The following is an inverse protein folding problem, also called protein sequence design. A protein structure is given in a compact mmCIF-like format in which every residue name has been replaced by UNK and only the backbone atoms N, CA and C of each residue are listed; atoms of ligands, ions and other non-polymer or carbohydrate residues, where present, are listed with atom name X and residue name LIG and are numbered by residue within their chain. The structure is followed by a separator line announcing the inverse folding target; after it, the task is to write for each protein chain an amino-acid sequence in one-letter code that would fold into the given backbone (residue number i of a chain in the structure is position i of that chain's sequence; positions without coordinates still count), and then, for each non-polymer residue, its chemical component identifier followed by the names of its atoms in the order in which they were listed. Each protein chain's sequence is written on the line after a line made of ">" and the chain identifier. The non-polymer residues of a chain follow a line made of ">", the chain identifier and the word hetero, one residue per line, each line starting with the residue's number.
data_IF_049622706435
#
_entry.id   IF_049622706435
#
_cell.length_a   1.000
_cell.length_b   1.000
_cell.length_c   1.000
_cell.angle_alpha   90.00
_cell.angle_beta   90.00
_cell.angle_gamma   90.00
#
_symmetry.space_group_name_H-M   'P 1'
#
loop_
_entity.id
_entity.type
_entity.pdbx_description
1 polymer ?
#
# COMPACT_ATOMS: atom_id res chain seq x y z
N UNK A 1 -18.59 -15.04 7.30
CA UNK A 1 -19.25 -15.45 6.04
C UNK A 1 -18.30 -16.42 5.52
N UNK A 2 -18.74 -17.55 4.66
CA UNK A 2 -17.62 -18.31 4.09
C UNK A 2 -19.11 -19.12 2.87
N UNK A 3 -18.42 -19.28 1.93
CA UNK A 3 -18.98 -19.90 0.87
C UNK A 3 -18.70 -21.96 1.18
N UNK A 4 -19.87 -22.01 0.71
CA UNK A 4 -20.10 -23.65 1.21
C UNK A 4 -19.05 -24.36 0.35
N UNK A 5 -18.38 -25.36 0.17
CA UNK A 5 -17.57 -26.08 -0.71
C UNK A 5 -17.79 -27.48 -0.84
N UNK A 6 -18.78 -27.83 -2.27
CA UNK A 6 -19.16 -29.05 -2.82
C UNK A 6 -18.13 -29.42 -3.54
N UNK A 7 -18.52 -30.47 -5.02
CA UNK A 7 -17.41 -31.04 -5.70
C UNK A 7 -15.93 -30.50 -5.81
N UNK A 8 -16.35 -29.93 -7.03
CA UNK A 8 -15.10 -29.26 -7.44
C UNK A 8 -15.64 -27.76 -7.85
N UNK A 9 -14.38 -26.77 -7.05
CA UNK A 9 -14.46 -25.59 -6.64
C UNK A 9 -13.50 -24.54 -7.09
N UNK A 10 -13.97 -23.41 -8.19
CA UNK A 10 -13.51 -22.73 -8.33
C UNK A 10 -13.88 -21.41 -7.50
N UNK A 11 -13.12 -20.92 -7.09
CA UNK A 11 -13.08 -19.51 -5.69
C UNK A 11 -12.42 -18.25 -6.01
N UNK A 12 -13.21 -17.42 -6.17
CA UNK A 12 -12.70 -15.91 -6.65
C UNK A 12 -13.04 -15.04 -5.60
N UNK A 13 -12.03 -14.29 -5.53
CA UNK A 13 -12.06 -12.92 -4.45
C UNK A 13 -13.46 -11.82 -5.36
N UNK A 14 -14.02 -11.62 -4.85
CA UNK A 14 -15.43 -10.58 -5.19
C UNK A 14 -14.98 -9.73 -6.11
N UNK A 15 -13.58 -9.00 -4.96
CA UNK A 15 -12.63 -7.62 -5.43
C UNK A 15 -11.78 -7.73 -6.24
N UNK A 16 -11.58 -8.80 -6.89
CA UNK A 16 -10.67 -9.53 -7.59
C UNK A 16 -11.76 -9.32 -9.37
N UNK A 17 -12.65 -9.74 -9.17
CA UNK A 17 -13.79 -10.12 -9.92
C UNK A 17 -14.10 -8.69 -10.32
N UNK A 18 -14.24 -7.68 -9.49
CA UNK A 18 -15.15 -6.35 -10.01
C UNK A 18 -13.83 -5.58 -10.35
N UNK A 19 -12.43 -6.01 -10.43
CA UNK A 19 -11.43 -5.13 -11.05
C UNK A 19 -11.28 -5.56 -12.55
N UNK A 20 -11.57 -6.76 -12.95
CA UNK A 20 -10.99 -7.52 -13.84
C UNK A 20 -11.98 -8.07 -14.74
N UNK A 21 -13.23 -8.45 -14.13
CA UNK A 21 -14.33 -9.16 -14.63
C UNK A 21 -14.87 -8.05 -15.81
N UNK A 22 -15.00 -8.22 -17.32
CA UNK A 22 -16.05 -7.54 -17.74
C UNK A 22 -17.09 -7.18 -17.75
N UNK A 23 -17.04 -5.46 -16.89
CA UNK A 23 -18.89 -5.02 -16.68
C UNK A 23 -18.52 -5.62 -14.97
N UNK A 24 -17.31 -5.45 -14.81
CA UNK A 24 -17.21 -5.89 -12.78
C UNK A 24 -17.83 -6.89 -11.77
N UNK A 25 -18.11 -6.82 -11.27
CA UNK A 25 -19.26 -7.55 -9.69
C UNK A 25 -20.27 -7.76 -10.26
N UNK A 26 -21.22 -6.45 -10.91
CA UNK A 26 -22.28 -6.85 -11.10
C UNK A 26 -22.32 -7.35 -12.56
N UNK A 27 -21.81 -7.26 -13.09
CA UNK A 27 -21.83 -8.21 -15.02
C UNK A 27 -21.41 -9.27 -14.18
N UNK A 28 -20.72 -10.01 -13.71
CA UNK A 28 -20.92 -11.61 -13.35
C UNK A 28 -21.61 -11.96 -12.73
N UNK A 29 -22.69 -11.28 -11.96
CA UNK A 29 -23.60 -11.64 -11.27
C UNK A 29 -24.61 -11.86 -12.08
N UNK A 30 -24.91 -11.20 -12.95
CA UNK A 30 -25.75 -11.63 -14.28
C UNK A 30 -25.68 -12.42 -15.26
N UNK A 31 -24.10 -12.56 -15.27
CA UNK A 31 -24.21 -13.53 -16.30
C UNK A 31 -23.80 -15.38 -15.19
N UNK A 32 -23.83 -15.46 -14.35
CA UNK A 32 -23.78 -16.36 -13.95
C UNK A 32 -25.81 -16.52 -12.88
N UNK A 33 -26.20 -16.06 -13.42
CA UNK A 33 -27.91 -15.90 -12.70
C UNK A 33 -27.82 -15.26 -11.25
N UNK A 34 -26.80 -14.62 -10.79
CA UNK A 34 -27.31 -14.14 -9.26
C UNK A 34 -28.00 -13.04 -8.80
N UNK A 35 -28.89 -12.96 -9.51
CA UNK A 35 -29.33 -11.19 -9.29
C UNK A 35 -30.89 -11.50 -8.42
N UNK A 36 -31.06 -12.93 -8.38
CA UNK A 36 -33.11 -12.90 -7.37
C UNK A 36 -32.49 -14.16 -6.55
N UNK A 37 -31.98 -13.41 -5.26
CA UNK A 37 -31.84 -14.13 -3.97
C UNK A 37 -30.23 -15.11 -4.01
N UNK A 38 -30.13 -15.40 -3.01
CA UNK A 38 -28.51 -16.33 -2.06
C UNK A 38 -28.80 -17.67 -2.61
N UNK A 39 -29.11 -18.10 -3.78
CA UNK A 39 -29.64 -19.54 -4.35
C UNK A 39 -28.57 -20.30 -3.70
N UNK A 40 -29.03 -20.50 -2.52
CA UNK A 40 -28.63 -22.04 -1.80
C UNK A 40 -28.35 -23.44 -2.55
N UNK A 41 -28.50 -23.34 -3.99
CA UNK A 41 -28.56 -24.43 -4.69
C UNK A 41 -28.30 -24.06 -5.99
N UNK A 42 -26.86 -24.20 -6.51
CA UNK A 42 -26.73 -23.78 -7.63
C UNK A 42 -25.21 -24.18 -8.22
N UNK A 43 -24.55 -24.28 -9.40
CA UNK A 43 -23.55 -24.00 -9.32
C UNK A 43 -22.70 -22.90 -8.80
N UNK A 44 -23.34 -21.59 -8.66
CA UNK A 44 -22.32 -21.12 -8.48
C UNK A 44 -23.23 -19.99 -7.42
N UNK A 45 -22.33 -19.60 -6.31
CA UNK A 45 -23.13 -18.95 -5.17
C UNK A 45 -21.59 -18.15 -4.56
N UNK A 46 -22.34 -16.88 -3.86
CA UNK A 46 -21.23 -15.89 -3.12
C UNK A 46 -21.94 -15.86 -2.21
N UNK A 47 -20.51 -15.40 -0.88
CA UNK A 47 -21.19 -14.45 0.25
C UNK A 47 -21.03 -13.41 0.90
N UNK A 48 -20.50 -12.34 -1.26
CA UNK A 48 -20.16 -11.22 -0.77
C UNK A 48 -18.69 -10.98 -0.94
N UNK A 49 -17.91 -11.90 -0.62
CA UNK A 49 -16.19 -11.31 -0.13
C UNK A 49 -15.39 -12.36 -1.55
N UNK A 50 -16.51 -13.72 -1.26
CA UNK A 50 -15.62 -15.00 -2.33
C UNK A 50 -16.92 -15.40 -3.50
N UNK A 51 -16.55 -15.42 -4.54
CA UNK A 51 -17.58 -16.27 -5.77
C UNK A 51 -17.27 -17.41 -5.51
N UNK A 52 -18.40 -18.20 -5.90
CA UNK A 52 -17.69 -19.84 -5.90
C UNK A 52 -18.54 -20.28 -7.46
N UNK A 53 -17.98 -20.90 -8.27
CA UNK A 53 -18.16 -21.60 -9.17
C UNK A 53 -18.11 -23.18 -9.03
N UNK A 54 -18.65 -24.29 -9.39
CA UNK A 54 -18.96 -25.57 -9.14
C UNK A 54 -18.51 -26.37 -10.62
N UNK A 55 -17.79 -27.33 -10.33
CA UNK A 55 -17.75 -28.46 -11.71
C UNK A 55 -17.79 -29.66 -10.82
N UNK A 56 -18.46 -30.91 -11.50
CA UNK A 56 -19.07 -32.05 -11.69
C UNK A 56 -17.69 -33.14 -11.45
N UNK A 57 -17.17 -32.78 -12.68
CA UNK A 57 -15.89 -33.68 -13.16
C UNK A 57 -14.58 -32.60 -13.30
N UNK A 58 -13.32 -33.18 -13.43
CA UNK A 58 -11.72 -32.73 -13.96
C UNK A 58 -11.93 -32.28 -14.93
N UNK A 59 -12.67 -32.63 -16.10
CA UNK A 59 -12.78 -31.77 -17.35
C UNK A 59 -13.72 -30.64 -17.11
N UNK A 60 -15.02 -30.73 -16.88
CA UNK A 60 -15.69 -29.24 -16.09
C UNK A 60 -15.08 -28.18 -15.99
N UNK A 61 -14.53 -28.97 -14.61
CA UNK A 61 -13.08 -28.03 -14.16
C UNK A 61 -12.02 -27.51 -15.02
N UNK A 62 -11.16 -27.81 -15.92
CA UNK A 62 -10.61 -27.61 -16.57
C UNK A 62 -11.15 -27.15 -17.75
N UNK A 63 -12.30 -26.82 -18.12
CA UNK A 63 -13.04 -25.82 -19.11
C UNK A 63 -13.20 -24.40 -18.36
N UNK A 64 -14.01 -24.37 -17.08
CA UNK A 64 -14.22 -23.41 -16.49
C UNK A 64 -12.74 -22.83 -15.78
N UNK A 65 -12.03 -23.43 -15.60
CA UNK A 65 -10.67 -22.51 -15.08
C UNK A 65 -10.11 -21.86 -16.74
N UNK A 66 -10.03 -22.45 -17.75
CA UNK A 66 -9.74 -21.91 -19.06
C UNK A 66 -10.56 -20.43 -19.69
N UNK A 67 -12.08 -20.61 -19.20
CA UNK A 67 -13.17 -19.31 -19.30
C UNK A 67 -12.40 -18.16 -18.69
N UNK A 68 -11.82 -18.21 -16.99
CA UNK A 68 -11.80 -17.45 -16.52
C UNK A 68 -9.93 -16.75 -16.87
N UNK A 69 -9.46 -17.64 -17.31
CA UNK A 69 -7.89 -17.69 -17.59
C UNK A 69 -7.89 -16.71 -19.47
N UNK A 70 -8.69 -17.09 -20.08
CA UNK A 70 -9.49 -16.42 -21.17
C UNK A 70 -9.74 -14.77 -21.35
N UNK A 71 -10.46 -14.29 -20.31
CA UNK A 71 -10.97 -13.30 -19.10
C UNK A 71 -9.80 -12.59 -18.04
N UNK A 72 -9.11 -12.84 -18.69
CA UNK A 72 -7.67 -12.29 -18.25
C UNK A 72 -7.24 -12.44 -16.58
N UNK A 73 -7.68 -13.47 -16.12
CA UNK A 73 -7.85 -14.30 -14.61
C UNK A 73 -6.37 -15.05 -14.50
N UNK A 74 -6.39 -15.34 -13.55
CA UNK A 74 -4.74 -16.32 -13.74
C UNK A 74 -5.08 -16.93 -12.17
N UNK A 75 -4.95 -18.63 -12.32
CA UNK A 75 -4.53 -19.24 -11.09
C UNK A 75 -3.42 -19.08 -10.08
N UNK A 76 -2.03 -19.16 -11.12
CA UNK A 76 -1.31 -18.95 -10.52
C UNK A 76 0.05 -17.61 -11.17
N UNK A 77 0.68 -16.90 -10.09
CA UNK A 77 1.69 -15.78 -10.72
C UNK A 77 2.69 -16.68 -9.75
N UNK A 78 4.31 -16.00 -10.27
CA UNK A 78 5.45 -15.88 -9.60
C UNK A 78 5.59 -14.61 -9.22
N UNK A 79 5.72 -14.79 -7.55
CA UNK A 79 6.39 -13.72 -6.67
C UNK A 79 7.59 -14.05 -5.97
N UNK A 80 8.70 -13.09 -6.40
CA UNK A 80 9.71 -13.44 -5.88
C UNK A 80 10.45 -15.55 -6.45
N UNK A 81 10.08 -15.82 -6.94
CA UNK A 81 10.58 -16.87 -7.41
C UNK A 81 9.94 -17.57 -6.74
N UNK A 82 8.80 -17.89 -6.61
CA UNK A 82 7.78 -18.56 -5.54
C UNK A 82 6.32 -18.49 -6.50
N UNK A 83 5.78 -20.00 -6.53
CA UNK A 83 4.71 -19.85 -7.40
C UNK A 83 3.51 -19.51 -6.28
N UNK A 84 2.67 -18.18 -6.60
CA UNK A 84 1.29 -18.55 -5.74
C UNK A 84 -0.22 -18.06 -6.27
N UNK A 85 -0.88 -18.51 -5.83
CA UNK A 85 -2.10 -18.46 -6.00
C UNK A 85 -2.76 -17.17 -6.34
N UNK A 86 -2.51 -16.59 -7.62
CA UNK A 86 -3.19 -15.25 -8.02
C UNK A 86 -4.60 -14.92 -7.61
N UNK A 87 -5.36 -14.88 -8.55
CA UNK A 87 -6.62 -14.61 -8.76
C UNK A 87 -7.63 -15.48 -8.51
N UNK A 88 -7.85 -16.80 -8.79
CA UNK A 88 -9.00 -17.74 -8.59
C UNK A 88 -8.09 -18.88 -8.19
N UNK A 89 -8.85 -19.64 -7.06
CA UNK A 89 -7.94 -20.61 -6.24
C UNK A 89 -9.46 -22.21 -7.03
N UNK A 90 -8.62 -22.90 -7.39
CA UNK A 90 -9.07 -24.79 -7.41
C UNK A 90 -9.36 -25.20 -6.59
N UNK A 91 -9.94 -25.46 -5.71
CA UNK A 91 -9.78 -26.16 -4.59
C UNK A 91 -10.79 -28.18 -4.86
N UNK A 92 -10.15 -28.97 -4.64
CA UNK A 92 -10.89 -30.36 -4.89
C UNK A 92 -11.65 -30.39 -3.92
N UNK A 93 -11.95 -31.87 -4.03
CA UNK A 93 -13.64 -32.26 -3.64
C UNK A 93 -13.46 -32.14 -1.80
N UNK A 94 -14.19 -31.67 -0.49
CA UNK A 94 -14.16 -31.77 0.60
C UNK A 94 -13.82 -33.38 1.48
N UNK A 95 -14.29 -34.36 0.29
CA UNK A 95 -14.51 -35.87 0.59
C UNK A 95 -12.44 -36.36 0.33
N UNK A 96 -12.28 -35.49 -0.52
CA UNK A 96 -10.62 -35.77 -0.98
C UNK A 96 -10.02 -34.80 -1.19
N UNK A 97 -9.86 -34.12 0.42
CA UNK A 97 -8.91 -32.75 0.75
C UNK A 97 -7.17 -32.46 0.46
N UNK A 98 -6.98 -32.10 -0.13
CA UNK A 98 -5.55 -31.64 -0.72
C UNK A 98 -5.53 -30.55 -1.15
N UNK A 99 -4.42 -30.18 -0.35
CA UNK A 99 -4.15 -28.80 -0.27
C UNK A 99 -3.85 -27.64 -1.66
N UNK A 100 -4.41 -26.60 -1.93
CA UNK A 100 -3.96 -25.72 -3.05
C UNK A 100 -2.46 -26.17 -3.11
N UNK A 101 -2.03 -26.55 -4.56
CA UNK A 101 -0.44 -26.19 -4.93
C UNK A 101 -0.47 -25.23 -5.85
N UNK A 102 0.26 -24.42 -5.66
CA UNK A 102 0.85 -23.90 -4.59
C UNK A 102 -0.36 -23.30 -3.54
N UNK A 103 0.25 -23.09 -2.06
CA UNK A 103 -0.80 -22.97 -1.22
C UNK A 103 -1.58 -21.32 -1.36
N UNK A 104 -2.29 -21.22 -1.49
CA UNK A 104 -3.39 -20.25 -1.60
C UNK A 104 -3.02 -19.36 -0.32
N UNK A 105 -2.79 -18.19 -0.37
CA UNK A 105 -2.63 -16.84 0.74
C UNK A 105 -3.77 -16.25 1.39
N UNK A 106 -4.81 -16.23 0.90
CA UNK A 106 -6.05 -15.06 0.81
C UNK A 106 -7.35 -16.35 0.78
N UNK A 107 -6.98 -17.96 0.83
CA UNK A 107 -8.57 -18.64 1.57
C UNK A 107 -7.93 -18.84 2.83
N UNK A 108 -9.01 -19.23 3.87
CA UNK A 108 -8.98 -20.29 5.30
C UNK A 108 -10.23 -21.45 4.51
N UNK A 109 -10.06 -22.46 4.68
CA UNK A 109 -10.77 -23.61 4.63
C UNK A 109 -10.66 -24.57 6.21
N UNK A 110 -12.10 -24.65 6.48
CA UNK A 110 -12.50 -25.54 7.46
C UNK A 110 -13.05 -26.64 6.12
N UNK A 111 -12.03 -28.32 6.33
CA UNK A 111 -12.45 -28.88 6.07
C UNK A 111 -13.63 -29.95 6.52
N UNK A 112 -13.67 -29.71 8.45
CA UNK A 112 -14.52 -30.63 9.11
C UNK A 112 -16.47 -29.36 8.62
N UNK A 113 -16.04 -29.21 8.48
CA UNK A 113 -17.64 -28.10 7.69
C UNK A 113 -17.81 -28.25 6.42
N UNK A 114 -16.98 -28.21 5.67
CA UNK A 114 -16.49 -28.11 4.01
C UNK A 114 -16.84 -26.69 3.63
N UNK A 115 -16.39 -25.68 4.42
CA UNK A 115 -16.74 -24.49 4.12
C UNK A 115 -14.84 -23.66 3.67
N UNK A 116 -15.20 -22.75 2.88
CA UNK A 116 -14.24 -21.58 2.41
C UNK A 116 -14.89 -20.29 2.61
N UNK A 117 -13.32 -19.29 3.49
CA UNK A 117 -13.58 -18.15 3.76
C UNK A 117 -12.83 -17.53 3.42
N UNK A 118 -12.70 -16.38 2.87
CA UNK A 118 -11.25 -15.08 2.65
C UNK A 118 -10.65 -15.34 4.09
N UNK A 119 -9.58 -15.44 3.71
CA UNK A 119 -8.32 -15.51 4.83
C UNK A 119 -8.66 -13.91 5.67
N UNK A 120 -8.90 -14.29 6.64
CA UNK A 120 -8.94 -11.93 7.24
C UNK A 120 -10.61 -11.45 6.98
N UNK A 121 -11.81 -12.95 6.47
CA UNK A 121 -13.13 -12.31 6.73
C UNK A 121 -13.71 -12.68 8.07
N UNK A 122 -13.11 -13.14 9.25
CA UNK A 122 -14.10 -13.34 9.97
C UNK A 122 -14.79 -12.44 10.69
N UNK A 123 -14.90 -11.24 9.75
CA UNK A 123 -15.44 -10.35 10.48
C UNK A 123 -17.40 -9.80 10.15
N UNK A 124 -17.69 -10.95 9.51
CA UNK A 124 -19.15 -11.03 9.57
C UNK A 124 -20.00 -12.11 9.61
N UNK A 125 -20.81 -11.90 10.84
CA UNK A 125 -21.99 -13.16 10.86
C UNK A 125 -23.06 -12.44 11.39
N UNK A 126 -24.19 -12.57 11.47
CA UNK A 126 -25.50 -12.52 11.58
C UNK A 126 -25.90 -13.02 12.83
N UNK A 127 -26.92 -12.11 13.06
CA UNK A 127 -27.48 -12.66 14.59
C UNK A 127 -29.38 -12.92 14.22
N UNK A 128 -29.80 -13.78 14.83
CA UNK A 128 -31.00 -14.52 14.99
C UNK A 128 -32.01 -13.41 14.41
N UNK A 129 -31.91 -12.04 14.24
CA UNK A 129 -32.79 -11.33 13.29
C UNK A 129 -32.15 -10.27 12.31
N UNK A 130 -31.35 -11.01 11.76
CA UNK A 130 -30.67 -10.54 9.87
C UNK A 130 -29.75 -8.89 10.84
N UNK A 131 -29.71 -7.97 12.20
CA UNK A 131 -28.91 -6.92 12.16
C UNK A 131 -27.66 -6.65 11.91
N UNK A 132 -27.03 -5.67 11.22
CA UNK A 132 -25.57 -5.75 10.78
C UNK A 132 -25.00 -5.24 11.58
N UNK A 133 -24.17 -4.92 12.13
CA UNK A 133 -23.40 -4.09 12.82
C UNK A 133 -21.83 -3.81 12.24
N UNK A 134 -22.00 -2.98 11.55
CA UNK A 134 -20.53 -1.97 10.81
C UNK A 134 -19.76 -1.73 11.87
N UNK A 135 -18.28 -2.10 11.98
CA UNK A 135 -17.75 -1.17 12.52
C UNK A 135 -17.56 0.06 12.22
N UNK A 136 -17.97 1.13 12.83
CA UNK A 136 -17.51 2.78 12.50
C UNK A 136 -16.14 2.73 11.92
N UNK A 137 -15.84 4.11 11.30
CA UNK A 137 -14.58 4.34 10.86
C UNK A 137 -13.70 4.56 11.94
N UNK A 138 -14.59 4.92 13.29
CA UNK A 138 -13.68 5.60 14.60
C UNK A 138 -13.57 4.24 15.17
N UNK A 139 -14.53 3.17 15.22
CA UNK A 139 -14.04 1.94 15.90
C UNK A 139 -12.87 1.19 15.17
N UNK A 140 -12.69 1.71 14.15
CA UNK A 140 -11.51 1.23 13.08
C UNK A 140 -10.47 2.01 13.55
N UNK A 141 -10.40 3.01 13.91
CA UNK A 141 -9.07 4.33 14.25
C UNK A 141 -8.86 3.95 15.44
N UNK A 142 -9.41 3.32 16.37
CA UNK A 142 -9.44 2.96 18.40
C UNK A 142 -8.76 1.87 18.09
N UNK A 143 -8.94 0.77 17.13
CA UNK A 143 -8.12 -0.72 17.12
C UNK A 143 -7.23 -0.27 16.36
N UNK A 144 -6.56 0.35 15.06
CA UNK A 144 -5.31 1.00 15.01
C UNK A 144 -4.47 1.36 15.39
N UNK A 145 -5.20 1.83 17.01
CA UNK A 145 -4.61 3.40 17.61
C UNK A 145 -3.73 2.28 19.10
N UNK A 146 -4.31 1.25 19.29
CA UNK A 146 -3.72 -0.03 20.25
C UNK A 146 -2.58 -0.08 19.74
N UNK A 147 -3.28 -1.27 18.22
CA UNK A 147 -1.81 -1.70 17.71
C UNK A 147 -0.86 -0.63 17.56
N UNK A 148 -0.59 0.75 17.07
CA UNK A 148 0.32 1.21 17.21
C UNK A 148 0.56 1.81 17.92
N UNK A 149 0.26 2.02 19.46
CA UNK A 149 0.64 2.18 20.98
C UNK A 149 1.26 1.19 21.47
N UNK A 150 0.44 -0.21 21.07
CA UNK A 150 1.64 -1.24 21.42
C UNK A 150 3.00 -1.02 20.47
N UNK A 151 2.93 -1.58 19.24
CA UNK A 151 4.13 -1.37 18.73
C UNK A 151 4.96 -0.29 19.05
N UNK A 152 4.50 0.79 19.10
CA UNK A 152 5.40 2.18 19.96
C UNK A 152 6.34 1.82 21.07
N UNK A 153 5.52 1.26 21.92
CA UNK A 153 5.64 1.19 22.88
C UNK A 153 7.35 0.32 22.71
N UNK A 154 7.17 -0.70 22.26
CA UNK A 154 8.25 -1.86 21.55
C UNK A 154 8.99 -1.02 20.70
N UNK A 155 9.43 -0.23 19.83
CA UNK A 155 10.01 0.77 19.29
C UNK A 155 10.49 2.16 19.86
N UNK A 156 10.64 2.72 20.69
CA UNK A 156 10.65 3.94 21.12
C UNK A 156 12.46 4.13 21.08
N UNK A 157 13.59 3.53 21.13
CA UNK A 157 14.74 3.84 20.77
C UNK A 157 14.78 3.89 19.16
N UNK A 158 14.14 2.84 18.40
CA UNK A 158 14.24 3.12 17.06
C UNK A 158 13.53 4.23 16.54
N UNK A 159 12.54 5.11 17.44
CA UNK A 159 11.70 6.09 16.93
C UNK A 159 13.07 7.42 17.36
N UNK A 160 13.30 7.47 18.30
CA UNK A 160 14.29 8.69 19.24
C UNK A 160 15.34 8.39 18.06
N UNK A 161 16.08 7.21 17.20
CA UNK A 161 17.11 7.47 16.58
C UNK A 161 16.75 8.49 14.73
N UNK A 162 15.63 7.83 14.92
CA UNK A 162 15.25 8.47 13.58
C UNK A 162 14.81 9.75 13.49
N UNK A 163 14.71 10.31 14.88
CA UNK A 163 13.95 11.99 15.04
C UNK A 163 15.50 12.64 15.00
N UNK A 164 16.38 11.89 15.49
CA UNK A 164 17.85 12.16 14.83
C UNK A 164 18.14 13.26 13.47
N UNK A 165 17.16 12.74 12.68
CA UNK A 165 17.74 13.08 11.40
C UNK A 165 17.30 14.79 11.09
N UNK A 166 16.54 15.26 12.40
CA UNK A 166 16.61 16.47 12.00
C UNK A 166 17.96 17.31 11.74
N UNK A 167 19.18 16.67 12.10
CA UNK A 167 20.67 17.28 12.35
C UNK A 167 20.74 17.57 10.89
N UNK A 168 19.96 16.57 9.55
CA UNK A 168 19.72 16.90 8.20
C UNK A 168 19.27 18.06 7.96
N UNK A 169 18.64 18.90 8.20
CA UNK A 169 18.13 20.15 8.25
C UNK A 169 19.47 21.34 7.81
N UNK A 170 20.57 20.85 8.68
CA UNK A 170 21.48 21.81 9.25
C UNK A 170 22.54 21.57 7.50
N UNK A 171 22.06 20.40 6.86
CA UNK A 171 23.13 20.91 5.42
C UNK A 171 23.08 22.08 4.63
N UNK A 172 23.70 22.25 4.08
CA UNK A 172 23.90 23.35 3.39
C UNK A 172 23.16 23.40 2.08
N UNK A 173 23.20 21.90 1.75
CA UNK A 173 22.57 21.42 0.34
C UNK A 173 21.26 20.56 0.47
N UNK A 174 20.97 20.96 2.13
CA UNK A 174 19.47 20.18 2.45
C UNK A 174 18.17 20.31 1.57
N UNK A 175 17.91 20.80 0.65
CA UNK A 175 17.23 20.80 -0.10
C UNK A 175 16.99 20.32 -1.74
N UNK A 176 18.13 20.15 -2.19
CA UNK A 176 18.88 19.62 -3.40
C UNK A 176 19.04 18.19 -2.62
N UNK A 177 19.53 17.98 -1.88
CA UNK A 177 19.71 16.53 -1.88
C UNK A 177 18.30 15.53 -1.06
N UNK A 178 17.10 16.48 -0.05
CA UNK A 178 16.05 15.68 -0.47
C UNK A 178 15.29 15.54 -1.69
N UNK A 179 15.28 16.52 -2.23
CA UNK A 179 15.31 16.35 -4.23
C UNK A 179 15.75 14.83 -4.51
N UNK A 180 16.75 15.12 -5.16
CA UNK A 180 17.37 14.02 -5.32
C UNK A 180 16.94 13.11 -4.63
N UNK A 181 16.98 12.21 -3.57
CA UNK A 181 16.23 11.30 -2.42
C UNK A 181 14.96 11.14 -2.83
N UNK A 182 14.16 11.97 -2.92
CA UNK A 182 12.80 11.88 -3.48
C UNK A 182 12.59 11.25 -5.16
N UNK A 183 13.43 11.37 -6.05
CA UNK A 183 13.91 11.53 -7.34
C UNK A 183 14.61 9.81 -7.58
N UNK A 184 15.18 9.25 -6.24
CA UNK A 184 16.25 8.43 -6.59
C UNK A 184 15.06 7.47 -5.72
N UNK A 185 14.02 7.80 -4.87
CA UNK A 185 13.26 6.57 -4.18
C UNK A 185 11.75 5.95 -4.42
N UNK A 186 11.43 7.50 -5.99
CA UNK A 186 10.42 7.65 -6.85
C UNK A 186 10.03 6.34 -7.37
N UNK A 187 8.80 5.65 -6.74
CA UNK A 187 8.41 3.94 -7.65
C UNK A 187 9.28 3.04 -7.16
N UNK A 188 10.41 3.23 -6.46
CA UNK A 188 10.89 1.90 -5.77
C UNK A 188 12.18 2.19 -4.57
N UNK A 189 12.30 2.21 -3.87
CA UNK A 189 13.18 2.60 -2.62
C UNK A 189 14.47 2.58 -2.76
N UNK A 190 14.80 0.91 -3.67
CA UNK A 190 15.83 0.81 -3.78
C UNK A 190 16.77 1.57 -4.77
N UNK A 191 16.44 2.48 -5.66
CA UNK A 191 17.14 3.13 -5.80
C UNK A 191 18.04 4.11 -5.87
N UNK A 192 17.52 4.85 -4.31
CA UNK A 192 18.49 5.65 -3.42
C UNK A 192 19.89 5.19 -3.74
N UNK A 193 20.01 3.21 -3.49
CA UNK A 193 21.60 2.84 -3.84
C UNK A 193 22.24 3.05 -4.34
N UNK A 194 21.91 3.56 -5.74
CA UNK A 194 22.92 3.69 -7.19
C UNK A 194 22.55 5.10 -7.38
N UNK A 195 21.57 6.43 -7.11
CA UNK A 195 21.78 7.28 -6.74
C UNK A 195 22.54 8.23 -5.86
N UNK A 196 22.35 7.97 -4.73
CA UNK A 196 22.77 8.56 -3.55
C UNK A 196 24.01 7.55 -2.69
N UNK A 197 23.32 6.23 -2.82
CA UNK A 197 24.42 5.42 -1.79
C UNK A 197 25.74 5.09 -3.13
N UNK A 198 25.70 4.92 -4.31
CA UNK A 198 26.75 5.07 -4.68
C UNK A 198 27.85 6.49 -4.70
N UNK A 199 28.84 6.79 -4.05
CA UNK A 199 29.46 8.14 -4.51
C UNK A 199 29.58 8.69 -5.55
N UNK A 200 30.22 8.04 -6.15
CA UNK A 200 30.74 8.23 -7.79
C UNK A 200 29.98 9.05 -8.70
N UNK A 201 28.44 8.82 -8.19
CA UNK A 201 27.01 9.21 -8.83
C UNK A 201 26.48 10.00 -8.63
N UNK A 202 26.67 9.97 -7.26
CA UNK A 202 26.02 11.20 -6.34
C UNK A 202 26.91 12.70 -6.48
N UNK A 203 28.06 12.37 -6.24
CA UNK A 203 28.94 13.40 -6.11
C UNK A 203 29.18 14.39 -7.80
N UNK A 204 28.75 13.53 -8.80
CA UNK A 204 28.31 14.50 -10.09
C UNK A 204 27.24 15.09 -10.44
N UNK A 205 26.70 14.59 -9.57
CA UNK A 205 24.84 15.37 -9.54
C UNK A 205 24.91 16.08 -8.48
N UNK A 206 25.51 16.64 -7.37
CA UNK A 206 25.65 17.47 -6.27
C UNK A 206 25.17 19.03 -7.72
N UNK A 207 24.45 19.84 -6.41
CA UNK A 207 24.57 21.10 -7.34
C UNK A 207 25.26 21.91 -7.87
N UNK A 208 26.54 21.83 -6.87
CA UNK A 208 27.56 22.50 -7.47
C UNK A 208 28.84 21.65 -8.56
N UNK A 209 28.58 20.72 -8.48
CA UNK A 209 28.94 19.78 -9.76
C UNK A 209 28.16 20.31 -10.82
N UNK A 210 26.91 20.33 -10.51
CA UNK A 210 26.06 20.95 -11.87
C UNK A 210 26.26 22.29 -12.30
N UNK A 211 26.69 23.16 -11.41
CA UNK A 211 27.18 24.82 -11.70
C UNK A 211 28.22 25.10 -12.21
N UNK A 212 29.45 23.68 -12.65
CA UNK A 212 30.47 24.00 -13.31
C UNK A 212 30.12 23.55 -14.63
N UNK A 213 29.17 22.90 -15.29
CA UNK A 213 28.58 22.35 -16.44
C UNK A 213 27.70 23.49 -17.21
N UNK A 214 28.39 23.39 -18.28
CA UNK A 214 27.20 24.36 -19.45
C UNK A 214 26.12 23.34 -19.44
N UNK A 215 25.04 24.04 -20.08
CA UNK A 215 23.63 23.86 -20.45
C UNK A 215 23.59 21.98 -20.79
N UNK A 216 24.46 21.69 -22.04
CA UNK A 216 24.07 20.55 -22.86
C UNK A 216 24.77 19.74 -22.32
N UNK A 217 26.21 19.79 -21.35
CA UNK A 217 26.80 18.76 -20.68
C UNK A 217 26.21 18.70 -19.41
N UNK A 218 25.65 19.48 -18.52
CA UNK A 218 24.98 18.97 -17.46
C UNK A 218 23.42 17.51 -17.83
N UNK A 219 23.03 18.60 -18.76
CA UNK A 219 21.73 17.44 -19.16
C UNK A 219 22.40 16.31 -19.58
N UNK A 220 23.68 15.97 -20.06
CA UNK A 220 24.54 14.58 -20.54
C UNK A 220 24.62 13.76 -19.24
N UNK A 221 25.46 14.72 -18.32
CA UNK A 221 25.98 14.47 -17.29
C UNK A 221 24.60 13.92 -16.35
N UNK A 222 23.38 14.24 -16.08
CA UNK A 222 22.15 13.83 -15.58
C UNK A 222 21.48 12.95 -15.93
N UNK A 223 21.55 13.12 -17.06
CA UNK A 223 20.77 11.55 -17.84
C UNK A 223 22.03 10.34 -17.92
N UNK A 224 23.04 10.54 -18.38
CA UNK A 224 23.91 9.16 -17.62
C UNK A 224 23.84 9.06 -16.22
N UNK A 225 23.71 9.84 -15.42
CA UNK A 225 24.11 9.35 -14.18
C UNK A 225 22.80 8.44 -13.67
N UNK A 226 21.81 8.87 -14.11
CA UNK A 226 20.33 8.47 -13.85
C UNK A 226 20.39 6.94 -14.35
N UNK A 227 20.95 7.10 -15.63
CA UNK A 227 20.68 5.34 -16.29
C UNK A 227 22.23 4.46 -15.72
N UNK A 228 22.64 5.23 -14.95
CA UNK A 228 24.01 4.12 -14.14
C UNK A 228 23.06 3.95 -13.31
N UNK A 229 22.78 4.54 -12.33
CA UNK A 229 22.21 4.50 -10.95
C UNK A 229 21.50 3.37 -11.20
N UNK A 230 20.11 3.33 -12.67
CA UNK A 230 19.40 2.14 -12.28
C UNK A 230 17.83 2.62 -11.76
N UNK A 231 17.98 3.87 -11.93
CA UNK A 231 17.01 4.43 -11.25
C UNK A 231 15.57 4.06 -12.28
N UNK A 232 14.13 3.69 -11.63
CA UNK A 232 12.86 4.19 -12.42
C UNK A 232 13.38 5.10 -13.28
N UNK A 233 12.27 4.95 -14.67
CA UNK A 233 11.96 6.08 -15.44
C UNK A 233 13.26 7.50 -15.28
N UNK A 234 14.68 7.07 -15.65
CA UNK A 234 16.02 7.66 -15.74
C UNK A 234 15.42 8.89 -16.41
N UNK A 235 15.47 9.15 -17.85
CA UNK A 235 14.94 10.27 -18.19
C UNK A 235 13.89 11.05 -17.46
N UNK A 236 12.91 10.88 -17.21
CA UNK A 236 12.08 11.72 -16.64
C UNK A 236 12.39 11.96 -15.54
N UNK A 237 13.10 11.66 -15.06
CA UNK A 237 13.68 12.06 -13.80
C UNK A 237 15.10 12.78 -13.63
N UNK A 238 16.02 12.57 -15.01
CA UNK A 238 16.54 13.92 -15.18
C UNK A 238 15.78 14.85 -15.44
N UNK A 239 14.48 14.91 -15.91
CA UNK A 239 14.19 16.37 -16.74
C UNK A 239 13.74 17.00 -15.10
N UNK A 240 13.40 16.31 -14.46
CA UNK A 240 12.98 16.73 -12.77
C UNK A 240 14.45 17.37 -12.11
N UNK A 241 15.22 16.74 -12.64
CA UNK A 241 16.58 16.92 -11.70
C UNK A 241 17.04 18.44 -12.48
N UNK A 242 17.05 18.35 -13.39
CA UNK A 242 17.55 19.44 -14.81
C UNK A 242 17.03 20.68 -14.14
N UNK A 243 14.93 20.16 -14.28
CA UNK A 243 14.48 21.78 -14.12
C UNK A 243 14.09 21.98 -12.34
N UNK A 244 14.50 20.89 -11.70
CA UNK A 244 14.57 21.47 -10.12
C UNK A 244 15.94 22.55 -9.78
N UNK A 245 17.18 21.94 -10.82
CA UNK A 245 18.36 22.68 -10.55
C UNK A 245 18.18 24.39 -11.17
N UNK A 246 17.44 24.60 -12.69
CA UNK A 246 17.06 25.40 -13.16
C UNK A 246 16.22 26.23 -12.29
N UNK A 247 15.50 25.97 -11.28
CA UNK A 247 14.70 26.71 -10.23
C UNK A 247 15.39 27.32 -9.15
N UNK A 248 16.21 26.19 -9.00
CA UNK A 248 16.57 26.53 -7.54
C UNK A 248 17.75 27.90 -7.50
N UNK A 249 18.82 28.03 -8.98
CA UNK A 249 19.42 28.56 -9.80
C UNK A 249 18.61 29.65 -10.10
N UNK A 250 17.34 29.95 -10.56
CA UNK A 250 16.48 31.42 -10.82
C UNK A 250 16.48 31.88 -9.05
N UNK A 251 15.71 31.46 -8.42
CA UNK A 251 15.76 31.22 -6.92
C UNK A 251 17.10 32.36 -6.45
N UNK A 252 18.23 32.05 -6.93
CA UNK A 252 19.67 32.93 -6.44
C UNK A 252 20.56 31.87 -5.65
N UNK A 253 20.50 30.42 -5.52
CA UNK A 253 21.01 29.09 -5.42
C UNK A 253 21.12 28.69 -4.32
N UNK A 254 21.29 27.39 -3.54
CA UNK A 254 20.90 26.45 -1.94
C UNK A 254 20.34 27.47 -0.91
N UNK A 255 21.41 28.36 -0.52
CA UNK A 255 20.64 28.54 0.32
C UNK A 255 19.61 30.08 0.55
N UNK A 256 19.81 30.53 -0.97
CA UNK A 256 18.01 31.78 -0.88
C UNK A 256 16.78 30.20 -0.78
N UNK A 257 16.76 29.33 -1.90
CA UNK A 257 15.65 28.15 -1.96
C UNK A 257 15.59 27.78 -0.18
N UNK A 258 16.80 27.53 0.72
CA UNK A 258 16.20 26.82 1.63
C UNK A 258 15.65 27.56 2.48
N UNK A 259 16.21 29.25 2.28
CA UNK A 259 15.59 30.45 3.20
C UNK A 259 14.51 30.41 2.51
N UNK A 260 13.76 30.39 1.94
CA UNK A 260 12.88 30.61 1.30
C UNK A 260 11.63 29.68 1.96
N UNK A 261 12.08 28.16 1.41
CA UNK A 261 11.53 27.32 1.66
C UNK A 261 11.09 27.44 3.60
N UNK A 262 12.32 27.58 4.59
CA UNK A 262 11.74 27.43 5.92
C UNK A 262 11.09 28.75 6.24
N UNK A 263 11.12 30.41 5.78
CA UNK A 263 10.54 31.32 6.07
C UNK A 263 8.88 31.07 5.45
N UNK A 264 8.26 30.01 4.95
CA UNK A 264 6.70 29.64 4.63
C UNK A 264 6.35 29.46 5.93
N UNK A 265 4.95 29.65 6.14
CA UNK A 265 3.85 30.16 7.08
C UNK A 265 3.78 28.50 7.30
N UNK A 266 3.74 27.38 8.64
CA UNK A 266 3.24 26.42 8.96
C UNK A 266 3.80 25.70 7.44
N UNK A 267 2.70 24.25 8.12
CA UNK A 267 2.93 23.10 7.02
C UNK A 267 2.60 23.43 5.58
N UNK A 268 1.49 24.03 5.33
CA UNK A 268 0.73 23.94 3.96
C UNK A 268 1.21 25.34 3.10
N UNK A 269 1.75 26.49 3.81
CA UNK A 269 2.92 27.54 2.95
C UNK A 269 4.51 26.23 2.43
N UNK A 270 4.80 25.62 3.42
CA UNK A 270 6.04 24.86 3.01
C UNK A 270 5.69 23.82 1.96
N UNK A 271 4.51 22.86 2.09
CA UNK A 271 4.20 22.19 1.25
C UNK A 271 3.66 22.87 -0.08
N UNK A 272 3.07 24.10 -0.38
CA UNK A 272 2.86 24.73 -1.35
C UNK A 272 4.28 25.25 -2.03
N UNK A 273 5.39 25.80 -1.41
CA UNK A 273 6.61 25.87 -1.83
C UNK A 273 7.25 24.95 -2.39
N UNK A 274 6.56 23.67 -1.60
CA UNK A 274 7.90 22.33 -2.17
C UNK A 274 7.15 22.27 -3.27
N UNK A 275 5.47 21.96 -4.06
CA UNK A 275 4.82 22.17 -4.89
C UNK A 275 5.24 22.41 -6.40
N UNK A 276 5.94 23.35 -6.13
CA UNK A 276 6.70 24.29 -7.41
C UNK A 276 7.84 23.40 -7.98
N UNK A 277 8.10 22.84 -7.42
CA UNK A 277 9.47 21.48 -8.02
C UNK A 277 9.19 20.74 -9.17
N UNK A 278 9.48 20.19 -10.31
CA UNK A 278 9.47 19.53 -11.18
C UNK A 278 9.28 17.95 -10.46
N UNK A 279 7.95 17.16 -10.61
CA UNK A 279 8.13 15.68 -10.15
C UNK A 279 7.86 15.92 -8.84
N UNK A 280 8.00 17.02 -7.73
CA UNK A 280 7.37 16.98 -6.68
C UNK A 280 5.87 16.94 -6.23
N UNK A 281 5.10 16.10 -5.88
CA UNK A 281 3.68 16.14 -5.76
C UNK A 281 3.42 15.69 -3.90
N UNK A 282 2.06 15.90 -3.62
CA UNK A 282 1.87 16.08 -2.17
C UNK A 282 2.37 15.10 -1.28
N UNK A 283 2.71 14.31 -1.74
CA UNK A 283 3.12 13.09 -1.22
C UNK A 283 4.93 13.41 -0.76
N UNK A 284 5.83 13.71 -1.98
CA UNK A 284 6.83 14.12 -1.87
C UNK A 284 7.41 15.22 -1.06
N UNK A 285 6.19 16.11 -1.16
CA UNK A 285 6.45 17.59 -0.50
C UNK A 285 6.35 16.80 1.31
N UNK A 286 5.43 16.17 1.55
CA UNK A 286 5.63 15.84 3.21
C UNK A 286 6.67 15.17 3.40
N UNK A 287 7.27 13.82 2.54
CA UNK A 287 8.14 13.00 2.79
C UNK A 287 9.44 14.22 3.45
N UNK A 288 9.49 15.17 2.27
CA UNK A 288 11.13 16.10 2.14
C UNK A 288 11.04 16.46 3.68
N UNK A 289 9.89 16.86 4.20
CA UNK A 289 10.46 17.82 5.45
C UNK A 289 10.17 16.87 6.63
N UNK A 290 9.29 15.56 6.62
CA UNK A 290 9.29 14.45 7.63
C UNK A 290 10.70 13.99 7.67
N UNK A 291 11.16 13.58 6.55
CA UNK A 291 12.47 13.03 6.72
C UNK A 291 13.90 13.37 7.13
N UNK A 292 13.47 15.01 7.91
CA UNK A 292 14.24 15.74 8.42
C UNK A 292 13.46 16.12 9.63
N UNK A 293 11.81 15.19 10.54
CA UNK A 293 11.99 15.72 11.72
C UNK A 293 11.33 17.10 12.08
N UNK A 294 11.24 17.88 10.86
CA UNK A 294 10.44 19.39 10.99
C UNK A 294 9.45 19.36 11.79
N UNK A 295 9.49 20.49 12.55
CA UNK A 295 8.48 20.72 13.60
C UNK A 295 6.95 20.33 12.81
N UNK A 296 6.83 21.56 11.58
CA UNK A 296 4.87 21.47 10.95
C UNK A 296 4.99 20.35 10.19
N UNK A 297 5.83 19.67 10.26
CA UNK A 297 5.48 18.20 9.80
C UNK A 297 5.06 17.30 10.53
N UNK A 298 5.99 17.53 12.19
CA UNK A 298 5.28 16.08 13.05
C UNK A 298 4.10 15.48 13.12
N UNK A 299 3.40 16.40 12.66
CA UNK A 299 1.31 15.75 12.83
C UNK A 299 1.42 15.67 11.37
N UNK A 300 2.05 14.93 10.61
CA UNK A 300 1.76 14.54 8.98
C UNK A 300 1.70 12.98 8.85
N UNK A 301 1.32 12.56 7.72
CA UNK A 301 0.99 11.16 7.33
C UNK A 301 1.33 11.11 5.64
N UNK A 302 2.42 10.56 5.08
CA UNK A 302 2.42 10.64 3.52
C UNK A 302 1.95 9.63 3.02
N UNK A 303 0.65 9.68 2.71
CA UNK A 303 -0.53 8.73 1.94
C UNK A 303 0.28 7.96 0.61
N UNK A 304 0.86 7.06 1.02
CA UNK A 304 2.22 5.77 -0.29
C UNK A 304 1.55 4.66 -0.81
N UNK A 305 1.82 3.62 -1.18
CA UNK A 305 1.34 2.48 -1.78
C UNK A 305 1.16 1.68 -0.05
N UNK A 306 1.93 1.83 0.85
CA UNK A 306 1.80 1.67 2.09
C UNK A 306 0.73 1.37 3.17
N UNK A 307 0.60 2.87 2.90
CA UNK A 307 -0.11 3.48 3.78
C UNK A 307 -1.63 2.74 3.45
N UNK A 308 -1.81 2.56 1.98
CA UNK A 308 -3.04 2.06 1.42
C UNK A 308 -2.91 0.31 1.50
N UNK A 309 -2.01 -0.28 1.77
CA UNK A 309 -1.63 -1.83 1.73
C UNK A 309 -2.28 -1.55 3.14
N UNK A 310 -2.48 -0.77 4.65
CA UNK A 310 -2.70 -0.81 5.66
C UNK A 310 -4.10 -0.67 5.80
N UNK A 311 -4.45 0.48 5.20
CA UNK A 311 -6.05 0.90 4.85
C UNK A 311 -6.95 -0.58 4.17
N UNK A 312 -6.10 -0.93 3.02
CA UNK A 312 -6.32 -2.50 2.67
C UNK A 312 -6.99 -3.52 4.01
N UNK A 313 -6.15 -3.61 4.22
CA UNK A 313 -5.94 -4.71 5.76
C UNK A 313 -6.83 -4.42 6.61
N UNK A 314 -6.85 -3.10 6.70
CA UNK A 314 -8.15 -2.94 8.20
C UNK A 314 -9.68 -2.46 7.14
N UNK A 315 -9.48 -3.37 5.85
CA UNK A 315 -10.96 -2.58 5.11
C UNK A 315 -11.60 -1.40 5.07
N UNK A 316 -10.83 -0.52 5.43
CA UNK A 316 -11.13 0.78 4.55
C UNK A 316 -10.98 1.97 3.58
N UNK A 317 -11.80 2.79 2.82
CA UNK A 317 -11.66 3.19 1.72
C UNK A 317 -11.49 4.53 1.62
N UNK A 318 -11.28 5.78 1.16
CA UNK A 318 -11.30 7.18 1.45
C UNK A 318 -11.32 7.88 0.03
N UNK A 319 -12.41 8.80 -0.04
CA UNK A 319 -12.81 9.49 -1.15
C UNK A 319 -11.32 10.88 -1.45
N UNK A 320 -10.44 11.33 -0.66
CA UNK A 320 -9.47 12.01 -0.57
C UNK A 320 -8.44 11.41 -0.19
N UNK A 321 -7.10 12.21 -0.88
CA UNK A 321 -5.95 12.09 0.23
C UNK A 321 -6.40 12.59 1.47
N UNK A 322 -6.92 14.19 1.90
CA UNK A 322 -7.31 14.56 3.13
C UNK A 322 -7.94 13.61 3.90
N UNK A 323 -8.64 13.28 3.45
CA UNK A 323 -9.60 11.95 4.59
C UNK A 323 -8.87 10.84 4.73
N UNK A 324 -7.98 10.08 3.56
CA UNK A 324 -7.28 9.38 3.78
C UNK A 324 -6.32 9.95 5.26
N UNK A 325 -5.22 11.10 5.06
CA UNK A 325 -4.16 11.33 6.23
C UNK A 325 -4.95 11.72 7.53
N UNK A 326 -6.43 12.64 7.20
CA UNK A 326 -7.23 12.74 8.73
C UNK A 326 -7.67 11.58 9.62
N UNK A 327 -7.78 10.45 8.93
CA UNK A 327 -8.23 9.08 9.53
C UNK A 327 -6.59 8.36 10.15
N UNK A 328 -5.46 8.38 9.54
CA UNK A 328 -4.20 8.18 10.49
C UNK A 328 -4.21 9.04 11.55
N UNK A 329 -3.95 10.22 11.13
CA UNK A 329 -3.82 11.67 12.25
C UNK A 329 -4.66 11.30 13.36
N UNK A 330 -5.88 10.48 13.08
CA UNK A 330 -6.63 10.84 14.51
C UNK A 330 -6.57 9.43 15.16
N UNK A 331 -6.09 8.09 14.31
CA UNK A 331 -5.57 6.83 15.04
C UNK A 331 -4.43 7.71 15.97
N UNK A 332 -3.33 8.00 14.87
CA UNK A 332 -2.02 8.71 15.74
C UNK A 332 -2.63 9.54 17.54
N UNK A 333 -3.24 9.94 16.76
CA UNK A 333 -3.63 11.08 18.16
C UNK A 333 -3.88 10.24 19.01
N UNK A 334 -5.25 9.05 18.96
CA UNK A 334 -6.03 8.15 20.10
C UNK A 334 -4.61 7.28 20.33
N UNK A 335 -3.20 7.19 19.84
CA UNK A 335 -2.38 6.19 20.55
C UNK A 335 -1.51 7.25 21.21
N UNK A 336 -1.94 8.19 21.29
CA UNK A 336 -0.56 9.12 22.27
C UNK A 336 0.43 9.27 21.36
N UNK A 337 0.77 9.13 20.18
CA UNK A 337 1.55 9.43 18.88
C UNK A 337 0.95 10.48 18.04
N UNK A 338 2.50 11.21 18.03
CA UNK A 338 2.19 12.27 16.86
C UNK A 338 2.23 11.45 15.11
N UNK A 339 1.69 12.25 14.17
CA UNK A 339 1.39 11.46 13.05
C UNK A 339 2.33 11.22 12.24
N UNK A 340 3.70 11.83 12.12
CA UNK A 340 4.79 11.67 11.93
C UNK A 340 5.33 9.94 12.71
N UNK A 341 5.40 9.64 13.70
CA UNK A 341 5.66 8.62 14.63
C UNK A 341 4.59 7.43 13.89
N UNK A 342 3.61 7.78 13.82
CA UNK A 342 2.16 6.78 13.25
C UNK A 342 2.78 6.02 12.14
N UNK A 343 3.53 7.31 11.24
CA UNK A 343 3.58 7.04 9.74
C UNK A 343 5.29 6.48 9.65
N UNK A 344 6.01 6.58 10.07
CA UNK A 344 7.43 5.82 10.37
C UNK A 344 7.82 4.22 11.02
N UNK A 345 6.53 4.02 11.94
CA UNK A 345 6.41 2.61 12.72
C UNK A 345 5.50 1.66 12.12
N UNK A 346 4.59 2.58 10.60
CA UNK A 346 3.97 1.87 9.30
C UNK A 346 4.85 1.77 8.68
N UNK A 347 5.73 2.59 8.33
CA UNK A 347 7.10 2.61 7.37
C UNK A 347 7.88 1.20 7.65
N UNK A 348 8.32 1.32 8.88
CA UNK A 348 9.25 0.51 9.10
C UNK A 348 9.08 -0.30 9.68
N UNK A 349 7.64 -0.84 10.00
CA UNK A 349 7.20 -1.87 10.82
C UNK A 349 5.91 -2.84 10.14
N UNK A 350 5.89 -2.13 9.24
CA UNK A 350 4.52 -2.82 8.14
C UNK A 350 4.15 -3.97 8.57
N UNK A 351 5.13 -5.33 8.55
CA UNK A 351 4.46 -6.37 8.53
C UNK A 351 4.11 -6.92 9.93
N UNK A 352 4.70 -5.88 11.36
CA UNK A 352 3.83 -5.98 12.59
C UNK A 352 2.78 -5.67 12.81
N UNK A 353 2.17 -4.43 12.06
CA UNK A 353 1.05 -3.89 11.87
C UNK A 353 -0.11 -4.95 10.90
N UNK A 354 0.26 -5.11 10.19
CA UNK A 354 -0.61 -6.62 9.39
C UNK A 354 -0.99 -7.29 10.11
N UNK A 355 0.46 -7.86 10.79
CA UNK A 355 -0.12 -9.40 11.53
C UNK A 355 -1.31 -8.95 12.72
N UNK A 356 -0.65 -7.36 13.85
CA UNK A 356 -1.70 -7.34 14.65
C UNK A 356 -2.89 -7.28 14.27
N UNK A 357 -3.00 -6.51 13.59
CA UNK A 357 -4.56 -6.48 12.63
C UNK A 357 -5.47 -7.66 12.42
N UNK A 358 -4.58 -8.37 11.20
CA UNK A 358 -4.91 -10.19 11.69
C UNK A 358 -5.30 -10.54 12.58
N UNK A 359 -4.27 -10.54 13.48
CA UNK A 359 -4.90 -11.53 15.41
C UNK A 359 -5.48 -10.89 15.69
N UNK A 360 -5.97 -9.53 15.91
CA UNK A 360 -6.83 -8.56 16.64
C UNK A 360 -8.59 -9.23 15.55
N UNK A 361 -8.18 -9.64 14.49
CA UNK A 361 -10.28 -9.90 13.56
C UNK A 361 -9.79 -11.37 14.36
N UNK A 362 -9.11 -12.34 14.79
CA UNK A 362 -9.21 -13.87 14.67
C UNK A 362 -9.53 -13.57 16.93
N UNK A 363 -8.93 -12.40 17.27
CA UNK A 363 -9.40 -12.49 18.63
C UNK A 363 -10.63 -12.42 18.85
N UNK A 364 -11.31 -11.40 18.03
CA UNK A 364 -12.44 -10.88 18.29
C UNK A 364 -13.36 -12.16 18.32
N UNK A 365 -13.21 -13.10 16.72
CA UNK A 365 -14.13 -13.21 16.48
C UNK A 365 -14.18 -14.91 17.29
N UNK A 366 -13.05 -15.31 18.11
CA UNK A 366 -13.06 -16.67 19.39
C UNK A 366 -14.05 -16.58 20.46
N UNK A 367 -14.14 -14.95 20.65
CA UNK A 367 -14.87 -14.55 22.02
C UNK A 367 -16.79 -14.55 21.79
N UNK A 368 -17.42 -14.71 20.56
CA UNK A 368 -18.61 -14.43 20.23
C UNK A 368 -18.97 -15.89 20.62
N UNK A 369 -19.67 -16.12 21.61
CA UNK A 369 -20.61 -17.69 22.13
C UNK A 369 -21.46 -18.18 20.67
N UNK A 370 -20.84 -19.18 20.36
CA UNK A 370 -21.63 -19.40 19.42
C UNK A 370 -23.09 -20.19 20.30
N UNK A 371 -24.14 -19.23 20.07
CA UNK A 371 -25.36 -19.44 20.35
C UNK A 371 -26.21 -20.51 19.55
#
# INVERSE_FOLDING_TARGET
>A
MAIRLEFLNLIVPVHVIDRKYPGGWKQCRTDHGLEEQPSSFGACWHDGLLFRDGAMSPFDMAMLKAKWEAIGFKAIRCRRGRSVVADFCVYPSPASPASPVPACTWLSIDTSVAMASFRGSAFLHSDQHGRLFDMSINEIAENLSCIAKRIGAQRVQELERLKLEHRSLQREDFLWHFLLQSFATMGRSSGWRGLIGERSNYDQVTFEALSRLDDADRERTVRAVCRKAKIRMPDKKADFILGCFRLIRDMGGLNEARSRLLAQEGRDGKIKFLLQFPGIGPKYARNIMMDVYHEDFRDSIAVDARIKSISEALGVSFKSYQEHEAFFLEAARLAGLSGWELDRLMYHFKDDFEREIFSSVAARAATVPTA
#
